data_IF_622537493899
#
_entry.id   IF_622537493899
#
_cell.length_a   1.000
_cell.length_b   1.000
_cell.length_c   1.000
_cell.angle_alpha   90.00
_cell.angle_beta   90.00
_cell.angle_gamma   90.00
#
_symmetry.space_group_name_H-M   'P 1'
#
loop_
_entity.id
_entity.type
_entity.pdbx_description
1 polymer ?
#
# COMPACT_ATOMS: atom_id res chain seq x y z
N UNK A 1 -10.81 10.19 -9.37
CA UNK A 1 -11.82 8.94 -10.02
C UNK A 1 -11.01 7.49 -10.14
N UNK A 2 -11.43 6.68 -9.97
CA UNK A 2 -11.06 5.41 -9.51
C UNK A 2 -11.35 4.70 -10.99
N UNK A 3 -10.38 4.25 -11.35
CA UNK A 3 -10.02 3.71 -12.77
C UNK A 3 -10.96 2.40 -12.52
N UNK A 4 -11.87 2.17 -14.03
CA UNK A 4 -12.88 0.96 -13.92
C UNK A 4 -11.98 -0.43 -13.86
N UNK A 5 -10.33 -0.50 -13.88
CA UNK A 5 -9.75 -1.39 -13.59
C UNK A 5 -8.87 -1.39 -12.39
N UNK A 6 -9.28 -1.06 -11.26
CA UNK A 6 -8.45 -0.98 -9.96
C UNK A 6 -9.41 -0.18 -9.16
N UNK A 7 -8.53 -0.68 -8.13
CA UNK A 7 -9.04 0.19 -6.87
C UNK A 7 -8.28 0.64 -6.21
N UNK A 8 -8.38 1.73 -5.56
CA UNK A 8 -7.02 3.18 -4.93
C UNK A 8 -7.23 2.35 -4.00
N UNK A 9 -5.65 1.62 -3.23
CA UNK A 9 -5.60 1.87 -1.71
C UNK A 9 -4.94 2.80 -0.91
N UNK A 10 -5.72 3.64 0.05
CA UNK A 10 -5.72 5.11 0.29
C UNK A 10 -4.60 5.03 1.77
N UNK A 11 -3.88 5.82 1.89
CA UNK A 11 -3.41 5.91 3.36
C UNK A 11 -4.45 6.57 4.37
N UNK A 12 -4.93 5.83 5.33
CA UNK A 12 -5.43 5.72 6.30
C UNK A 12 -5.35 6.92 7.44
N UNK A 13 -4.24 7.50 7.12
CA UNK A 13 -3.53 8.39 8.27
C UNK A 13 -2.14 9.51 7.62
N UNK A 14 -2.08 10.59 8.60
CA UNK A 14 -1.20 11.15 7.87
C UNK A 14 0.06 10.02 8.89
N UNK A 15 1.45 10.01 7.51
CA UNK A 15 2.52 9.01 8.42
C UNK A 15 3.51 9.00 6.97
N UNK A 16 4.34 8.01 7.26
CA UNK A 16 5.66 7.80 6.62
C UNK A 16 5.47 6.49 5.63
N UNK A 17 5.03 6.63 4.61
CA UNK A 17 5.15 5.12 4.26
C UNK A 17 6.10 4.22 3.86
N UNK A 18 5.73 3.00 4.57
CA UNK A 18 6.75 1.99 4.21
C UNK A 18 6.88 1.19 3.14
N UNK A 19 7.36 0.85 1.99
CA UNK A 19 7.14 -0.66 1.34
C UNK A 19 7.65 -2.17 1.77
N UNK A 20 8.71 -2.28 2.83
CA UNK A 20 9.18 -3.06 3.59
C UNK A 20 9.39 -2.98 4.40
N UNK A 21 9.18 -4.34 5.54
CA UNK A 21 9.28 -4.01 7.03
C UNK A 21 10.33 -3.50 7.87
N UNK A 22 11.39 -3.71 6.89
CA UNK A 22 12.93 -2.58 7.30
C UNK A 22 13.46 -2.28 6.14
N UNK A 23 14.48 -1.80 6.64
CA UNK A 23 15.62 -0.66 5.45
C UNK A 23 16.24 -1.71 5.01
N UNK A 24 16.30 -2.29 3.44
CA UNK A 24 17.24 -3.05 3.48
C UNK A 24 15.92 -4.57 2.91
N UNK A 25 14.80 -4.98 3.54
CA UNK A 25 14.08 -5.92 3.30
C UNK A 25 13.72 -5.78 1.63
N UNK A 26 12.89 -7.19 1.60
CA UNK A 26 12.46 -7.15 0.14
C UNK A 26 10.98 -6.66 0.51
N UNK A 27 10.46 -5.49 0.16
CA UNK A 27 8.94 -5.10 0.13
C UNK A 27 7.93 -6.31 -0.25
N UNK A 28 6.93 -5.71 0.60
CA UNK A 28 5.73 -6.23 0.97
C UNK A 28 5.03 -7.40 -0.44
N UNK A 29 4.71 -5.88 -1.66
CA UNK A 29 4.37 -6.39 -2.71
C UNK A 29 5.43 -5.15 -3.66
N UNK A 30 5.03 -5.90 -4.63
CA UNK A 30 5.76 -5.10 -5.73
C UNK A 30 4.07 -5.44 -6.92
N UNK A 31 4.81 -4.25 -7.97
CA UNK A 31 3.60 -4.50 -9.18
C UNK A 31 3.82 -5.47 -10.03
N UNK A 32 2.89 -6.33 -10.21
CA UNK A 32 2.59 -7.57 -10.75
C UNK A 32 2.04 -8.09 -9.72
N UNK A 33 2.47 -8.24 -8.82
CA UNK A 33 2.43 -9.10 -7.97
C UNK A 33 0.23 -9.71 -7.33
N UNK A 34 0.12 -10.68 -6.60
CA UNK A 34 -1.04 -11.08 -6.45
C UNK A 34 -1.21 -10.36 -4.94
N UNK A 35 -2.14 -10.29 -4.24
CA UNK A 35 -2.51 -10.19 -3.25
C UNK A 35 -3.56 -10.99 -2.62
N UNK A 36 -4.21 -11.51 -1.50
CA UNK A 36 -5.42 -12.21 -0.82
C UNK A 36 -5.87 -11.17 -0.02
N UNK A 37 -6.88 -11.23 0.53
CA UNK A 37 -7.70 -10.42 1.48
C UNK A 37 -7.04 -10.33 2.72
N UNK A 38 -6.69 -9.72 3.68
CA UNK A 38 -5.92 -9.39 4.97
C UNK A 38 -4.54 -9.39 4.74
N UNK A 39 -4.07 -9.47 3.58
CA UNK A 39 -2.26 -9.26 2.93
C UNK A 39 -1.50 -8.19 3.47
N UNK A 40 -0.57 -7.86 3.73
CA UNK A 40 -0.30 -6.82 4.32
C UNK A 40 0.29 -6.59 3.23
N UNK A 41 -0.12 -5.05 2.51
CA UNK A 41 0.30 -4.49 1.36
C UNK A 41 1.61 -3.51 1.73
N UNK A 42 1.61 -2.67 2.87
CA UNK A 42 2.40 -1.59 3.18
C UNK A 42 2.30 -1.32 4.58
N UNK A 43 3.26 -0.40 5.08
CA UNK A 43 3.12 0.29 6.41
C UNK A 43 3.37 1.42 6.46
N UNK A 44 2.23 2.43 7.35
CA UNK A 44 2.50 3.84 7.31
C UNK A 44 2.62 3.79 8.87
N UNK A 45 4.32 4.25 9.31
CA UNK A 45 4.39 5.04 10.42
C UNK A 45 3.92 6.25 11.08
N UNK A 46 3.36 6.35 11.97
CA UNK A 46 2.77 7.75 12.69
C UNK A 46 3.72 7.07 14.58
N UNK A 47 4.15 8.28 14.44
CA UNK A 47 5.24 9.08 15.71
C UNK A 47 5.22 7.91 16.52
N UNK A 48 5.85 6.92 15.40
CA UNK A 48 7.06 5.84 15.59
C UNK A 48 6.12 4.80 15.76
N UNK A 49 4.91 4.53 15.82
CA UNK A 49 3.70 3.45 15.55
C UNK A 49 3.78 2.88 14.19
N UNK A 50 3.78 1.55 13.86
CA UNK A 50 3.68 1.29 12.65
C UNK A 50 2.76 0.22 12.45
N UNK A 51 1.50 1.07 11.62
CA UNK A 51 0.60 0.49 10.93
C UNK A 51 0.57 -0.08 9.91
N UNK A 52 0.01 -1.38 9.91
CA UNK A 52 -0.14 -1.63 8.70
C UNK A 52 -1.24 -2.29 7.86
N UNK A 53 -1.02 -1.83 6.46
CA UNK A 53 -2.00 -1.54 5.68
C UNK A 53 -2.52 -3.34 4.67
N UNK A 54 -3.56 -3.55 4.91
CA UNK A 54 -3.86 -4.92 4.56
C UNK A 54 -4.60 -4.77 3.45
N UNK A 55 -4.42 -6.29 2.73
CA UNK A 55 -5.55 -5.74 1.42
C UNK A 55 -6.71 -6.06 1.37
N UNK A 56 -7.94 -4.98 1.32
CA UNK A 56 -9.73 -5.91 1.73
C UNK A 56 -10.14 -6.73 0.63
N UNK A 57 -9.57 -6.61 -0.51
CA UNK A 57 -9.70 -7.74 -1.34
C UNK A 57 -8.56 -8.82 -2.48
N UNK A 58 -9.14 -9.37 -2.59
CA UNK A 58 -7.44 -10.12 -3.04
C UNK A 58 -7.57 -9.40 -5.25
N UNK A 59 -6.46 -8.77 -5.78
CA UNK A 59 -6.67 -8.82 -6.36
C UNK A 59 -5.01 -8.92 -7.12
N UNK A 60 -4.56 -7.75 -7.92
CA UNK A 60 -3.14 -7.93 -8.97
C UNK A 60 -3.12 -6.36 -8.20
N UNK A 61 -1.40 -6.48 -7.50
CA UNK A 61 -0.82 -4.73 -7.84
C UNK A 61 -0.96 -3.84 -9.46
N UNK A 62 -1.48 -3.17 -9.58
CA UNK A 62 -1.11 -2.65 -10.80
C UNK A 62 -0.27 -1.61 -11.03
N UNK A 63 -0.28 -0.83 -9.62
CA UNK A 63 1.05 0.56 -9.93
C UNK A 63 0.85 1.03 -8.66
N UNK A 64 2.04 1.26 -8.21
CA UNK A 64 2.68 1.76 -6.50
C UNK A 64 2.89 3.46 -7.03
N UNK A 65 2.00 3.83 -5.70
CA UNK A 65 1.95 5.54 -6.66
C UNK A 65 3.10 6.43 -5.95
N UNK A 66 3.60 5.79 -4.66
CA UNK A 66 4.55 6.51 -3.65
C UNK A 66 5.84 4.84 -3.57
N UNK A 67 6.82 6.45 -2.91
CA UNK A 67 8.26 5.48 -2.67
C UNK A 67 8.49 5.29 -1.50
N UNK A 68 9.33 3.97 -0.77
CA UNK A 68 9.79 3.84 0.21
C UNK A 68 10.19 4.81 1.15
N UNK A 69 9.30 5.27 2.28
CA UNK A 69 9.64 6.24 3.04
C UNK A 69 9.42 7.81 2.89
N UNK A 70 8.36 7.63 1.36
CA UNK A 70 7.76 8.74 1.15
C UNK A 70 6.82 9.40 2.82
N UNK A 71 6.52 10.75 3.04
CA UNK A 71 5.55 11.27 3.69
C UNK A 71 4.43 11.04 2.86
N UNK A 72 3.08 10.91 3.16
CA UNK A 72 1.90 10.39 3.10
C UNK A 72 0.89 11.24 3.58
N UNK A 73 -0.08 11.10 3.51
CA UNK A 73 -1.29 11.94 3.84
C UNK A 73 -2.31 11.33 3.79
N UNK A 74 -3.32 11.55 4.69
CA UNK A 74 -4.56 10.71 4.78
C UNK A 74 -5.27 10.99 3.44
N UNK A 75 -6.02 10.13 3.40
CA UNK A 75 -6.20 9.72 1.54
C UNK A 75 -5.47 10.29 0.59
N UNK A 76 -4.64 10.05 1.04
CA UNK A 76 -3.47 9.90 -0.26
C UNK A 76 -3.69 8.69 -0.91
N UNK A 77 -3.68 8.47 -2.10
CA UNK A 77 -3.22 6.68 -2.99
C UNK A 77 -2.31 6.82 -2.77
N UNK A 78 -2.00 5.25 -2.18
CA UNK A 78 -0.64 4.65 -1.88
C UNK A 78 -0.51 3.12 -3.42
N UNK A 79 -1.85 3.00 -3.75
CA UNK A 79 -1.09 1.99 -4.89
C UNK A 79 -2.46 1.71 -5.66
N UNK A 80 -2.49 1.18 -6.53
CA UNK A 80 -3.79 0.38 -7.18
C UNK A 80 -4.12 -0.78 -7.53
N UNK A 81 -4.96 -1.41 -6.97
CA UNK A 81 -5.08 -3.21 -6.87
C UNK A 81 -6.70 -3.12 -8.10
N UNK A 82 -5.84 -4.18 -8.82
CA UNK A 82 -6.86 -4.84 -9.74
C UNK A 82 -7.73 -6.08 -8.99
N UNK A 83 -9.07 -5.86 -8.83
CA UNK A 83 -10.00 -7.04 -8.45
C UNK A 83 -9.81 -8.35 -9.01
N UNK A 84 -9.77 -9.25 -8.61
CA UNK A 84 -9.80 -10.58 -8.96
C UNK A 84 -11.19 -10.71 -9.84
#
# INVERSE_FOLDING_TARGET
EPSAEGETVKAPMVGTFYAAPKPGADPFVKVGDEVEVGQVLCIVEVMKLMNNIEAKFAGTVKEILVDNEDAVEHGQPLMIIEPK
#
